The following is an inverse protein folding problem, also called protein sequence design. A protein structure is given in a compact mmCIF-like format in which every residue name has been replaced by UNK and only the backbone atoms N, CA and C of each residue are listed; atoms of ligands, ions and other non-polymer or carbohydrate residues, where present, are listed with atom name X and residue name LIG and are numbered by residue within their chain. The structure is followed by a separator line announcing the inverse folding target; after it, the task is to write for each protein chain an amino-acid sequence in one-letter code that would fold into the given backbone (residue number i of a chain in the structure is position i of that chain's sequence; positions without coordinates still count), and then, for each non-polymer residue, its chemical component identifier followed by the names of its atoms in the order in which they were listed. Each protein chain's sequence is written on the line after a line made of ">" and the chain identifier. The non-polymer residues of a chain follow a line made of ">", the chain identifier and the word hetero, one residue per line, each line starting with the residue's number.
data_IF_861326095070
#
_entry.id   IF_861326095070
#
_cell.length_a   1.000
_cell.length_b   1.000
_cell.length_c   1.000
_cell.angle_alpha   90.00
_cell.angle_beta   90.00
_cell.angle_gamma   90.00
#
_symmetry.space_group_name_H-M   'P 1'
#
loop_
_entity.id
_entity.type
_entity.pdbx_description
1 polymer ?
#
# COMPACT_ATOMS: atom_id res chain seq x y z
N UNK A 1 -60.12 12.43 10.05
CA UNK A 1 -59.93 11.78 10.37
C UNK A 1 -58.59 10.72 9.79
N UNK A 2 -57.96 10.46 11.00
CA UNK A 2 -56.03 9.45 10.44
C UNK A 2 -56.80 8.43 10.06
N UNK A 3 -56.22 7.78 8.78
CA UNK A 3 -56.23 6.30 8.74
C UNK A 3 -54.99 5.49 9.21
N UNK A 4 -55.16 4.43 9.47
CA UNK A 4 -54.41 3.67 10.50
C UNK A 4 -53.08 2.78 9.25
N UNK A 5 -51.80 3.53 9.42
CA UNK A 5 -50.72 3.32 9.15
C UNK A 5 -50.99 1.56 9.08
N UNK A 6 -50.88 0.98 7.96
CA UNK A 6 -50.99 -0.78 7.92
C UNK A 6 -49.35 -0.91 8.51
N UNK A 7 -49.36 -1.51 9.81
CA UNK A 7 -48.06 -2.40 10.28
C UNK A 7 -47.60 -3.38 9.54
N UNK A 8 -46.51 -3.02 8.41
CA UNK A 8 -45.70 -4.24 7.85
C UNK A 8 -45.96 -5.70 8.23
N UNK A 9 -46.68 -6.24 7.95
CA UNK A 9 -46.62 -8.05 8.95
C UNK A 9 -45.32 -8.09 8.39
N UNK A 10 -44.26 -8.23 9.20
CA UNK A 10 -42.90 -9.41 8.94
C UNK A 10 -43.22 -10.63 9.11
N UNK A 11 -43.82 -11.46 8.32
CA UNK A 11 -43.89 -12.97 8.48
C UNK A 11 -42.32 -13.29 8.01
N UNK A 12 -41.82 -13.33 8.84
CA UNK A 12 -40.35 -14.18 9.26
C UNK A 12 -40.25 -15.63 8.68
N UNK A 13 -40.14 -15.31 7.49
CA UNK A 13 -39.74 -16.81 6.93
C UNK A 13 -39.29 -17.57 6.92
N UNK A 14 -39.65 -18.48 7.77
CA UNK A 14 -38.48 -19.63 8.45
C UNK A 14 -37.23 -20.03 6.91
N UNK A 15 -36.09 -19.76 7.23
CA UNK A 15 -35.59 -20.66 6.12
C UNK A 15 -35.07 -21.76 7.23
N UNK A 16 -35.19 -22.44 6.10
CA UNK A 16 -34.64 -23.89 6.42
C UNK A 16 -33.12 -24.32 6.16
N UNK A 17 -32.28 -25.35 6.92
CA UNK A 17 -31.26 -25.57 7.07
C UNK A 17 -30.63 -25.95 5.66
N UNK A 18 -31.58 -26.41 4.56
CA UNK A 18 -31.30 -26.94 2.94
C UNK A 18 -31.29 -25.12 2.26
N UNK A 19 -32.09 -23.88 2.68
CA UNK A 19 -32.13 -23.10 2.27
C UNK A 19 -31.09 -22.28 2.86
N UNK A 20 -30.42 -22.30 3.98
CA UNK A 20 -29.34 -22.04 4.34
C UNK A 20 -27.82 -22.12 3.99
N UNK A 21 -27.75 -23.16 3.70
CA UNK A 21 -26.77 -24.44 2.63
C UNK A 21 -26.60 -23.56 1.50
N UNK A 22 -27.71 -23.58 0.51
CA UNK A 22 -28.04 -23.02 -0.86
C UNK A 22 -27.22 -21.45 -0.92
N UNK A 23 -27.66 -20.82 -0.05
CA UNK A 23 -27.41 -19.09 0.37
C UNK A 23 -26.16 -19.02 1.02
N UNK A 24 -25.38 -20.34 1.70
CA UNK A 24 -23.77 -19.89 1.54
C UNK A 24 -23.19 -20.38 0.44
N UNK A 25 -23.61 -21.33 -0.34
CA UNK A 25 -22.81 -21.77 -1.42
C UNK A 25 -22.92 -20.66 -2.29
N UNK A 26 -24.20 -19.92 -2.53
CA UNK A 26 -24.65 -18.56 -3.47
C UNK A 26 -23.79 -17.26 -2.64
N UNK A 27 -23.40 -17.19 -1.65
CA UNK A 27 -22.72 -16.36 -1.60
C UNK A 27 -20.99 -16.41 -1.94
N UNK A 28 -20.68 -18.17 -1.95
CA UNK A 28 -19.21 -18.26 -1.75
C UNK A 28 -19.30 -18.36 -2.97
N UNK A 29 -19.65 -18.41 -4.06
CA UNK A 29 -19.63 -18.15 -5.78
C UNK A 29 -20.14 -16.69 -6.40
N UNK A 30 -20.71 -16.12 -5.58
CA UNK A 30 -20.89 -14.24 -5.58
C UNK A 30 -19.31 -13.85 -5.10
N UNK A 31 -18.51 -14.29 -3.88
CA UNK A 31 -17.17 -13.46 -3.36
C UNK A 31 -16.38 -14.45 -4.27
N UNK A 32 -16.47 -15.34 -5.33
CA UNK A 32 -15.11 -16.04 -5.97
C UNK A 32 -15.23 -15.35 -7.21
N UNK A 33 -16.54 -14.69 -7.89
CA UNK A 33 -16.79 -14.05 -9.50
C UNK A 33 -16.37 -12.47 -9.06
N UNK A 34 -17.04 -11.90 -7.85
CA UNK A 34 -16.12 -10.30 -7.21
C UNK A 34 -15.02 -10.39 -7.08
N UNK A 35 -14.12 -11.32 -6.66
CA UNK A 35 -13.04 -11.64 -6.39
C UNK A 35 -11.88 -11.94 -8.07
N UNK A 36 -11.97 -12.57 -8.86
CA UNK A 36 -11.53 -12.80 -9.61
C UNK A 36 -11.55 -11.54 -10.72
N UNK A 37 -13.02 -10.73 -10.66
CA UNK A 37 -13.13 -9.40 -11.34
C UNK A 37 -12.22 -8.11 -10.72
N UNK A 38 -11.86 -8.83 -9.97
CA UNK A 38 -11.09 -7.19 -9.24
C UNK A 38 -9.45 -7.56 -9.42
N UNK A 39 -9.45 -8.60 -9.25
CA UNK A 39 -7.79 -9.19 -9.73
C UNK A 39 -7.92 -8.78 -11.45
N UNK A 40 -8.65 -8.52 -12.50
CA UNK A 40 -9.18 -8.74 -13.69
C UNK A 40 -8.71 -7.48 -14.20
N UNK A 41 -9.65 -6.73 -13.60
CA UNK A 41 -9.84 -4.75 -13.18
C UNK A 41 -8.41 -4.46 -13.14
N UNK A 42 -7.46 -5.24 -11.69
CA UNK A 42 -6.76 -4.40 -11.64
C UNK A 42 -5.01 -4.64 -12.83
N UNK A 43 -4.94 -6.11 -12.72
CA UNK A 43 -4.01 -6.40 -14.02
C UNK A 43 -4.53 -5.76 -15.24
N UNK A 44 -5.39 -5.53 -15.89
CA UNK A 44 -5.86 -4.55 -17.15
C UNK A 44 -6.06 -3.46 -16.87
N UNK A 45 -6.08 -2.54 -15.90
CA UNK A 45 -5.83 -1.42 -15.44
C UNK A 45 -3.88 -0.98 -15.50
N UNK A 46 -3.27 -1.89 -14.99
CA UNK A 46 -1.70 -2.21 -14.89
C UNK A 46 -1.40 -2.32 -16.09
N UNK A 47 -1.99 -3.16 -17.05
CA UNK A 47 -1.23 -3.38 -18.35
C UNK A 47 -1.63 -2.09 -19.29
N UNK A 48 -2.67 -1.57 -18.87
CA UNK A 48 -2.70 -0.25 -19.76
C UNK A 48 -2.31 0.98 -19.69
N UNK A 49 -1.54 1.05 -18.18
CA UNK A 49 -0.86 2.26 -17.87
C UNK A 49 0.40 1.93 -18.59
N UNK A 50 0.91 0.85 -18.72
CA UNK A 50 2.36 0.09 -18.97
C UNK A 50 2.42 0.50 -20.91
N UNK A 51 1.19 0.28 -21.41
CA UNK A 51 1.04 0.02 -22.88
C UNK A 51 1.24 2.17 -23.31
N UNK A 52 -0.02 2.66 -22.45
CA UNK A 52 -0.04 4.13 -22.83
C UNK A 52 1.35 4.63 -22.15
N UNK A 53 2.14 4.66 -21.11
CA UNK A 53 2.91 6.07 -20.80
C UNK A 53 3.90 4.86 -20.88
N UNK A 54 4.21 3.99 -21.22
CA UNK A 54 5.74 3.31 -21.31
C UNK A 54 6.12 2.45 -22.16
N UNK A 55 4.83 2.36 -23.20
CA UNK A 55 4.95 2.05 -24.83
C UNK A 55 5.29 0.72 -24.39
N UNK A 56 4.44 -0.23 -23.75
CA UNK A 56 4.48 -1.66 -23.46
C UNK A 56 5.86 -1.89 -22.43
N UNK A 57 7.09 -1.14 -22.21
CA UNK A 57 8.18 -1.49 -21.71
C UNK A 57 7.94 -1.34 -20.23
N UNK A 58 8.03 -2.38 -19.57
CA UNK A 58 7.69 -2.48 -17.99
C UNK A 58 8.91 -1.44 -17.38
N UNK A 59 10.42 -2.22 -18.06
CA UNK A 59 11.38 -2.11 -17.42
C UNK A 59 11.58 0.10 -17.41
N UNK A 60 10.69 0.32 -18.41
CA UNK A 60 11.07 1.99 -18.60
C UNK A 60 10.41 2.68 -17.19
N UNK A 61 9.09 1.96 -16.74
CA UNK A 61 8.65 2.34 -15.57
C UNK A 61 9.74 2.35 -14.44
N UNK A 62 10.62 1.29 -14.14
CA UNK A 62 11.05 1.13 -13.28
C UNK A 62 12.77 1.85 -13.18
N UNK A 63 12.92 2.36 -14.72
CA UNK A 63 13.98 3.29 -14.68
C UNK A 63 13.89 4.52 -14.17
N UNK A 64 14.43 5.01 -13.51
CA UNK A 64 14.49 6.41 -12.72
C UNK A 64 14.71 7.86 -14.22
N UNK A 65 15.15 7.67 -15.36
CA UNK A 65 14.86 8.68 -16.05
C UNK A 65 13.60 9.26 -16.28
N UNK A 66 13.73 10.48 -16.01
CA UNK A 66 12.87 11.55 -15.60
C UNK A 66 11.64 11.73 -17.06
N UNK A 67 12.29 11.57 -18.07
CA UNK A 67 11.22 11.59 -19.11
C UNK A 67 9.84 11.42 -19.63
N UNK A 68 9.93 9.41 -19.39
CA UNK A 68 9.12 9.27 -19.42
C UNK A 68 7.80 8.79 -18.15
N UNK A 69 8.57 9.05 -16.80
CA UNK A 69 8.13 9.16 -15.47
C UNK A 69 7.24 10.65 -15.78
N UNK A 70 7.49 11.66 -16.20
CA UNK A 70 6.85 12.96 -16.75
C UNK A 70 5.31 12.37 -16.75
N UNK A 71 4.91 11.78 -18.02
CA UNK A 71 3.53 11.54 -18.01
C UNK A 71 2.89 11.00 -17.42
N UNK A 72 2.78 10.03 -16.69
CA UNK A 72 2.38 9.27 -15.64
C UNK A 72 2.77 10.18 -14.43
N UNK A 73 3.26 11.06 -13.94
CA UNK A 73 3.09 12.22 -12.99
C UNK A 73 2.29 13.03 -13.45
N UNK A 74 2.08 13.80 -14.13
CA UNK A 74 1.32 14.48 -15.13
C UNK A 74 -0.05 13.81 -14.79
N UNK A 75 -0.05 12.69 -15.18
CA UNK A 75 -1.85 12.60 -15.01
C UNK A 75 -2.28 12.09 -13.66
N UNK A 76 -1.58 12.04 -12.81
CA UNK A 76 -1.42 11.66 -11.39
C UNK A 76 -1.61 13.08 -10.00
N UNK A 77 -0.86 13.84 -10.90
CA UNK A 77 -1.06 15.63 -10.58
C UNK A 77 -2.13 16.13 -11.27
N UNK A 78 -2.15 16.70 -12.39
CA UNK A 78 -3.07 17.26 -12.99
C UNK A 78 -4.32 16.72 -13.30
N UNK A 79 -4.62 15.14 -12.78
CA UNK A 79 -5.77 14.53 -12.80
C UNK A 79 -6.60 14.12 -11.84
N UNK A 80 -6.07 14.18 -10.63
CA UNK A 80 -5.88 14.03 -9.11
C UNK A 80 -7.58 13.50 -8.92
N UNK A 81 -8.40 14.38 -9.05
CA UNK A 81 -9.86 14.73 -8.97
C UNK A 81 -11.00 13.80 -10.00
N UNK A 82 -10.41 13.67 -10.98
CA UNK A 82 -11.28 13.26 -11.77
C UNK A 82 -10.82 11.83 -11.49
N UNK A 83 -9.22 10.97 -11.24
CA UNK A 83 -9.06 10.05 -10.65
C UNK A 83 -9.90 9.62 -9.74
N UNK A 84 -10.22 10.37 -8.44
CA UNK A 84 -10.66 10.52 -7.43
C UNK A 84 -12.34 9.92 -7.19
N UNK A 85 -13.05 10.81 -8.49
CA UNK A 85 -14.31 10.51 -8.92
C UNK A 85 -14.48 8.96 -9.84
N UNK A 86 -13.21 8.26 -10.01
CA UNK A 86 -13.58 6.87 -10.01
C UNK A 86 -12.77 5.80 -9.16
N UNK A 87 -12.85 6.42 -8.01
CA UNK A 87 -12.33 5.87 -6.66
C UNK A 87 -10.70 5.27 -7.07
N UNK A 88 -10.02 6.11 -7.87
CA UNK A 88 -9.12 5.57 -8.38
C UNK A 88 -7.75 6.65 -7.70
N UNK A 89 -6.08 6.37 -6.82
CA UNK A 89 -5.29 7.31 -6.25
C UNK A 89 -4.32 6.51 -7.13
N UNK A 90 -3.44 7.77 -7.19
CA UNK A 90 -1.80 7.52 -7.34
C UNK A 90 -1.68 6.72 -7.14
N UNK A 91 -1.65 5.91 -5.66
CA UNK A 91 -0.95 4.64 -5.16
C UNK A 91 -1.85 3.40 -5.28
N UNK A 92 -3.07 3.78 -5.96
CA UNK A 92 -4.07 2.13 -6.77
C UNK A 92 -3.57 2.07 -7.98
N UNK A 93 -3.09 3.18 -8.98
CA UNK A 93 -2.32 2.96 -10.16
C UNK A 93 -1.34 2.20 -10.11
N UNK A 94 -0.24 2.75 -9.01
CA UNK A 94 0.86 2.29 -8.91
C UNK A 94 0.46 0.47 -8.24
N UNK A 95 -0.08 -0.03 -7.31
CA UNK A 95 -0.32 -1.03 -7.16
C UNK A 95 -0.78 -1.99 -8.41
N UNK A 96 -1.80 -1.43 -9.20
CA UNK A 96 -2.17 -1.76 -10.35
C UNK A 96 -0.94 -2.17 -11.18
N UNK A 97 0.04 -1.57 -11.72
CA UNK A 97 1.11 -1.71 -12.50
C UNK A 97 1.97 -2.85 -11.57
N UNK A 98 1.72 -2.98 -10.79
CA UNK A 98 2.95 -3.68 -9.99
C UNK A 98 1.89 -5.33 -9.78
N UNK A 99 0.91 -5.13 -10.24
CA UNK A 99 -0.08 -6.34 -10.20
C UNK A 99 0.22 -6.99 -11.09
N UNK A 100 0.28 -6.49 -12.61
CA UNK A 100 0.25 -6.55 -13.68
C UNK A 100 1.59 -7.15 -14.14
N UNK A 101 2.27 -6.76 -13.56
CA UNK A 101 4.37 -7.10 -13.43
C UNK A 101 4.04 -8.66 -12.56
N UNK A 102 3.79 -8.24 -11.64
CA UNK A 102 3.32 -10.04 -11.19
C UNK A 102 3.09 -10.69 -11.60
N UNK A 103 1.76 -10.63 -12.18
CA UNK A 103 0.22 -11.45 -12.38
C UNK A 103 0.98 -11.98 -13.97
N UNK A 104 1.40 -11.17 -14.70
CA UNK A 104 1.91 -11.69 -16.56
C UNK A 104 3.13 -13.01 -15.79
N UNK A 105 3.50 -12.90 -15.15
CA UNK A 105 4.92 -13.81 -15.03
C UNK A 105 4.55 -15.44 -14.25
N UNK A 106 3.01 -15.22 -13.48
CA UNK A 106 2.28 -16.19 -13.10
C UNK A 106 2.07 -17.40 -13.67
N UNK A 107 1.58 -18.63 -13.17
CA UNK A 107 1.23 -19.69 -14.15
C UNK A 107 -0.06 -19.47 -13.96
N UNK A 108 -0.79 -20.20 -14.85
CA UNK A 108 -2.46 -20.09 -14.78
C UNK A 108 -2.99 -20.74 -13.46
N UNK A 109 -2.89 -21.42 -12.98
CA UNK A 109 -3.59 -22.46 -11.84
C UNK A 109 -2.86 -20.88 -10.34
N UNK A 110 -1.69 -20.27 -10.84
CA UNK A 110 -1.61 -19.11 -9.25
C UNK A 110 -2.69 -18.34 -9.83
N UNK A 111 -2.62 -17.62 -11.09
CA UNK A 111 -3.39 -16.33 -11.32
C UNK A 111 -5.26 -16.60 -11.05
N UNK A 112 -5.64 -17.74 -11.79
CA UNK A 112 -6.93 -18.25 -11.18
C UNK A 112 -7.36 -18.43 -9.19
N UNK A 113 -6.57 -19.09 -8.71
CA UNK A 113 -6.50 -19.24 -6.99
C UNK A 113 -6.19 -17.44 -6.63
N UNK A 114 -5.25 -17.03 -7.09
CA UNK A 114 -4.49 -16.04 -6.01
C UNK A 114 -5.48 -14.55 -6.09
N UNK A 115 -5.36 -14.00 -4.83
CA UNK A 115 -5.95 -12.53 -4.38
C UNK A 115 -4.87 -11.70 -4.90
N UNK A 116 -6.19 -9.95 -5.09
CA UNK A 116 -5.12 -9.28 -5.51
C UNK A 116 -3.77 -8.71 -4.53
N UNK A 117 -4.48 -9.00 -2.96
CA UNK A 117 -3.52 -8.71 -1.84
C UNK A 117 -2.48 -9.52 -2.31
N UNK A 118 -2.63 -11.01 -2.36
CA UNK A 118 -1.92 -12.00 -2.21
C UNK A 118 -1.01 -11.75 -3.57
N UNK A 119 -1.21 -11.37 -4.70
CA UNK A 119 -0.45 -11.09 -6.07
C UNK A 119 0.65 -9.34 -5.65
N UNK A 120 0.08 -8.91 -4.70
CA UNK A 120 0.75 -7.57 -4.35
C UNK A 120 1.97 -8.13 -3.22
N UNK A 121 1.26 -8.77 -2.61
CA UNK A 121 2.39 -9.04 -1.75
C UNK A 121 3.82 -10.06 -2.62
N UNK A 122 3.20 -10.96 -3.02
CA UNK A 122 4.66 -11.58 -4.17
C UNK A 122 5.38 -10.69 -4.31
N UNK A 123 5.26 -9.62 -5.01
CA UNK A 123 5.53 -8.44 -5.23
C UNK A 123 7.42 -8.17 -4.52
N UNK A 124 7.15 -8.31 -3.24
CA UNK A 124 8.07 -7.77 -2.36
C UNK A 124 9.42 -9.18 -2.96
N UNK A 125 9.45 -10.07 -3.40
CA UNK A 125 10.25 -10.93 -3.80
C UNK A 125 11.00 -10.79 -4.52
N UNK A 126 12.41 -9.92 -5.05
CA UNK A 126 12.74 -9.35 -6.26
C UNK A 126 12.86 -10.24 -7.81
N UNK A 127 12.89 -11.74 -7.34
CA UNK A 127 13.59 -12.76 -8.24
C UNK A 127 12.16 -13.23 -8.90
N UNK A 128 12.19 -13.47 -9.83
CA UNK A 128 10.81 -14.24 -10.69
C UNK A 128 10.41 -15.65 -10.89
N UNK A 129 11.60 -15.99 -10.25
CA UNK A 129 11.47 -17.72 -10.37
C UNK A 129 10.94 -18.26 -9.24
N UNK A 130 11.91 -17.03 -7.68
CA UNK A 130 11.31 -17.68 -6.33
C UNK A 130 9.42 -17.02 -6.31
N UNK A 131 9.26 -15.85 -7.36
CA UNK A 131 7.78 -15.80 -6.86
C UNK A 131 6.77 -16.44 -7.35
N UNK A 132 7.69 -17.11 -8.55
CA UNK A 132 6.78 -18.81 -9.15
C UNK A 132 6.31 -19.99 -7.78
N UNK A 133 7.59 -19.72 -7.23
CA UNK A 133 7.18 -21.04 -6.97
C UNK A 133 6.66 -21.06 -5.25
N UNK A 134 7.04 -19.63 -4.56
CA UNK A 134 5.84 -19.23 -3.64
C UNK A 134 4.56 -19.25 -3.92
N UNK A 135 4.01 -18.82 -5.10
CA UNK A 135 2.91 -18.65 -5.53
C UNK A 135 2.09 -20.02 -5.79
N UNK A 136 3.27 -21.23 -6.36
CA UNK A 136 2.81 -22.77 -6.16
C UNK A 136 2.77 -23.41 -5.18
N UNK A 137 3.49 -23.29 -4.35
CA UNK A 137 3.71 -23.24 -3.16
C UNK A 137 1.71 -23.21 -2.13
N UNK A 138 2.20 -21.76 -2.18
CA UNK A 138 0.45 -21.08 -1.53
C UNK A 138 -1.04 -21.63 -2.30
N UNK A 139 -0.73 -22.34 -3.67
CA UNK A 139 -2.00 -22.87 -4.00
C UNK A 139 -2.16 -24.10 -3.54
N UNK A 140 -1.16 -24.64 -4.11
CA UNK A 140 -1.17 -26.65 -3.49
C UNK A 140 -1.46 -27.22 -2.22
N UNK A 141 -0.86 -25.99 -1.31
CA UNK A 141 -0.84 -26.23 0.30
C UNK A 141 -2.03 -25.67 1.16
N UNK A 142 -2.93 -24.03 -0.09
CA UNK A 142 -3.67 -23.87 0.57
C UNK A 142 -3.83 -23.31 1.73
N UNK A 143 -2.21 -21.98 1.45
CA UNK A 143 -2.14 -21.53 2.13
C UNK A 143 -2.52 -19.97 2.91
N UNK A 144 -2.84 -19.95 4.00
CA UNK A 144 -3.77 -18.61 4.58
C UNK A 144 -2.90 -17.35 4.20
N UNK A 145 -3.79 -15.88 4.01
CA UNK A 145 -2.81 -14.99 3.73
C UNK A 145 -1.87 -14.81 4.76
N UNK A 146 -1.72 -15.23 5.81
CA UNK A 146 -0.80 -15.06 6.69
C UNK A 146 0.28 -15.72 6.62
N UNK A 147 0.39 -17.06 6.41
CA UNK A 147 1.30 -17.88 6.10
C UNK A 147 2.01 -17.24 4.59
N UNK A 148 1.84 -16.95 3.54
CA UNK A 148 2.21 -16.80 2.54
C UNK A 148 2.61 -14.92 3.03
N UNK A 149 2.64 -14.27 3.92
CA UNK A 149 2.97 -13.22 4.08
C UNK A 149 4.48 -13.69 4.73
N UNK A 150 4.24 -14.53 5.84
CA UNK A 150 5.55 -15.05 6.75
C UNK A 150 6.85 -15.92 5.11
N UNK A 151 6.10 -16.68 4.59
CA UNK A 151 7.10 -16.92 3.22
C UNK A 151 7.39 -16.23 2.14
N UNK A 152 7.17 -14.95 2.16
CA UNK A 152 7.46 -14.08 1.07
C UNK A 152 8.84 -12.67 1.88
N UNK A 153 7.89 -12.81 3.19
CA UNK A 153 8.85 -12.27 3.97
C UNK A 153 10.05 -12.72 4.15
N UNK A 154 10.16 -14.08 4.67
CA UNK A 154 11.34 -14.46 4.57
C UNK A 154 12.11 -14.94 3.80
N UNK A 155 11.44 -14.90 2.13
CA UNK A 155 12.38 -15.11 0.99
C UNK A 155 12.99 -13.78 1.01
N UNK A 156 11.74 -13.19 1.01
CA UNK A 156 12.37 -11.44 0.77
C UNK A 156 13.96 -11.30 1.75
N UNK A 157 14.43 -12.04 2.74
CA UNK A 157 15.03 -11.37 3.16
C UNK A 157 16.23 -11.61 2.90
N UNK A 158 16.22 -13.17 2.62
CA UNK A 158 17.24 -14.00 2.36
C UNK A 158 17.78 -13.22 0.61
N UNK A 159 16.60 -13.10 -0.09
CA UNK A 159 17.21 -12.32 -1.34
C UNK A 159 17.67 -11.13 -1.23
N UNK A 160 17.58 -10.13 0.02
CA UNK A 160 18.23 -9.19 -0.11
C UNK A 160 19.45 -9.74 0.29
N UNK A 161 20.51 -8.58 -1.04
CA UNK A 161 21.93 -8.27 -1.21
C UNK A 161 21.85 -8.17 0.62
N UNK A 162 22.58 -8.78 1.61
CA UNK A 162 23.20 -8.68 2.83
C UNK A 162 23.45 -6.53 2.85
N UNK A 163 22.78 -5.87 3.51
CA UNK A 163 23.32 -4.70 3.20
C UNK A 163 24.40 -4.98 4.06
N UNK A 164 25.62 -4.77 3.54
CA UNK A 164 26.92 -4.33 3.44
C UNK A 164 26.54 -2.93 5.02
N UNK A 165 27.26 -2.86 6.09
CA UNK A 165 26.79 -1.73 7.08
C UNK A 165 27.19 -0.24 6.64
N UNK A 166 26.98 -0.05 5.41
CA UNK A 166 27.11 0.93 4.45
C UNK A 166 25.45 1.90 4.90
N UNK A 167 25.37 1.57 6.07
CA UNK A 167 24.54 2.57 6.92
C UNK A 167 25.63 3.78 6.99
N UNK A 168 25.24 5.13 6.93
CA UNK A 168 26.08 5.93 7.44
C UNK A 168 25.90 5.91 9.17
N UNK A 169 26.87 5.58 9.80
CA UNK A 169 27.21 5.37 11.01
C UNK A 169 26.17 6.26 11.96
N UNK A 170 25.31 6.16 13.07
CA UNK A 170 24.36 6.50 13.26
C UNK A 170 25.24 7.61 13.94
N UNK A 171 24.27 8.91 13.65
CA UNK A 171 24.76 10.23 14.14
C UNK A 171 25.11 10.05 15.66
N UNK A 172 26.20 10.96 16.19
CA UNK A 172 26.21 10.58 17.92
C UNK A 172 25.39 11.42 18.54
N UNK A 173 24.37 11.30 19.59
CA UNK A 173 22.98 11.83 19.92
C UNK A 173 23.45 13.09 20.13
N UNK A 174 24.61 14.26 20.03
CA UNK A 174 24.25 15.65 20.38
C UNK A 174 24.75 16.00 18.95
N UNK A 175 24.80 14.96 17.78
CA UNK A 175 24.49 16.08 16.32
C UNK A 175 23.29 15.39 15.94
N UNK A 176 22.66 14.58 16.24
CA UNK A 176 21.09 14.50 15.96
C UNK A 176 20.51 15.38 16.67
N UNK A 177 20.70 15.93 17.80
CA UNK A 177 20.03 16.84 18.45
C UNK A 177 20.30 18.21 18.01
N UNK A 178 21.46 18.30 17.57
CA UNK A 178 21.56 19.72 16.90
C UNK A 178 20.99 19.95 15.68
N UNK A 179 21.06 18.74 14.77
CA UNK A 179 19.80 18.71 13.50
C UNK A 179 18.58 18.78 13.80
N UNK A 180 18.45 18.28 14.90
CA UNK A 180 16.71 18.73 15.41
C UNK A 180 16.26 20.07 15.54
N UNK A 181 17.86 20.66 16.48
CA UNK A 181 17.27 22.27 16.47
C UNK A 181 17.33 23.01 14.87
N UNK A 182 18.07 22.46 14.28
CA UNK A 182 18.06 23.48 12.41
C UNK A 182 16.89 22.96 12.30
N UNK A 183 16.80 21.97 12.13
CA UNK A 183 15.29 21.63 11.64
C UNK A 183 14.07 22.67 12.43
N UNK A 184 13.90 22.85 13.12
CA UNK A 184 12.82 23.41 14.08
C UNK A 184 13.29 25.14 13.66
N UNK A 185 14.52 25.06 14.17
CA UNK A 185 14.55 26.91 13.68
C UNK A 185 14.31 27.52 12.39
N UNK A 186 14.42 26.57 11.05
CA UNK A 186 14.00 26.52 10.03
C UNK A 186 12.04 26.45 9.29
N UNK A 187 11.91 26.06 10.77
CA UNK A 187 10.02 25.83 11.03
C UNK A 187 9.88 27.29 11.43
N UNK A 188 10.28 27.71 12.04
CA UNK A 188 10.17 29.42 12.96
C UNK A 188 10.28 29.98 11.82
N UNK A 189 11.89 30.38 11.01
CA UNK A 189 11.95 30.88 10.23
C UNK A 189 11.14 30.95 8.85
N UNK A 190 10.51 30.06 8.86
CA UNK A 190 9.01 30.04 7.41
C UNK A 190 8.07 30.32 8.01
N UNK A 191 7.53 30.60 9.75
CA UNK A 191 6.58 31.05 10.28
C UNK A 191 7.01 32.70 10.36
N UNK A 192 8.03 33.19 9.85
CA UNK A 192 8.16 34.56 9.60
C UNK A 192 8.69 35.23 11.15
N UNK A 193 9.20 33.85 12.21
CA UNK A 193 9.57 34.23 13.64
C UNK A 193 8.25 34.37 14.34
N UNK A 194 6.84 34.36 13.68
CA UNK A 194 5.65 34.39 15.23
C UNK A 194 5.57 32.95 15.39
N UNK A 195 6.14 32.94 16.18
CA UNK A 195 5.84 31.24 17.30
C UNK A 195 4.67 31.68 17.83
N UNK A 196 4.22 33.00 17.74
CA UNK A 196 2.40 33.04 18.31
C UNK A 196 1.52 32.47 17.04
N UNK A 197 1.86 32.57 16.03
CA UNK A 197 0.93 32.38 14.88
C UNK A 197 0.92 31.00 14.63
N UNK A 198 2.18 29.94 15.54
CA UNK A 198 1.68 28.37 16.12
C UNK A 198 0.72 27.90 16.66
N UNK A 199 0.33 26.75 15.92
CA UNK A 199 -0.85 26.35 17.11
C UNK A 199 -0.54 26.01 18.66
N UNK A 200 -0.54 26.08 19.75
CA UNK A 200 -0.43 25.95 21.07
C UNK A 200 0.03 24.57 21.02
N UNK A 201 -0.44 23.65 20.64
CA UNK A 201 -0.18 22.15 20.76
C UNK A 201 1.40 21.86 20.17
N UNK A 202 1.72 22.70 19.00
CA UNK A 202 2.54 22.96 18.19
C UNK A 202 3.96 23.63 18.81
N UNK A 203 3.96 24.18 19.69
CA UNK A 203 4.57 25.29 20.57
C UNK A 203 4.97 24.31 21.72
N UNK A 204 3.72 23.53 22.19
CA UNK A 204 4.86 22.81 23.30
C UNK A 204 5.54 21.75 22.84
N UNK A 205 4.90 20.86 21.81
CA UNK A 205 5.83 20.14 21.21
C UNK A 205 7.36 20.35 20.90
N UNK A 206 7.51 21.68 20.69
CA UNK A 206 8.43 22.40 20.11
C UNK A 206 9.35 22.76 21.32
N UNK A 207 8.60 23.12 22.40
CA UNK A 207 9.47 23.39 23.43
C UNK A 207 10.17 22.08 24.47
N UNK A 208 9.22 21.30 24.36
CA UNK A 208 9.57 19.50 25.18
C UNK A 208 11.08 19.09 24.30
N UNK A 209 10.80 18.79 23.07
CA UNK A 209 12.01 18.61 22.08
C UNK A 209 13.11 19.74 22.26
N UNK A 210 13.17 20.52 22.15
CA UNK A 210 14.44 21.43 22.92
C UNK A 210 14.77 21.20 23.68
N UNK A 211 13.85 20.90 25.23
CA UNK A 211 14.50 20.54 26.64
C UNK A 211 15.40 19.57 26.64
N UNK A 212 14.66 18.26 25.53
CA UNK A 212 15.16 17.04 25.59
C UNK A 212 16.42 17.19 24.51
N UNK A 213 16.76 17.76 23.64
CA UNK A 213 17.72 18.46 23.04
C UNK A 213 18.99 19.09 23.23
N UNK A 214 18.29 19.96 24.79
CA UNK A 214 19.43 20.74 25.61
C UNK A 214 20.12 19.32 26.88
N UNK A 215 19.19 18.83 27.11
CA UNK A 215 19.19 17.76 28.60
C UNK A 215 20.42 16.68 27.31
N UNK A 216 20.67 16.19 26.56
CA UNK A 216 21.47 15.69 25.52
C UNK A 216 23.03 16.35 24.98
N UNK A 217 22.61 17.90 25.15
CA UNK A 217 24.08 18.11 24.69
C UNK A 217 24.74 18.77 26.14
N UNK A 218 24.10 19.07 27.11
CA UNK A 218 24.45 18.88 28.57
C UNK A 218 25.23 17.90 29.20
N UNK A 219 24.84 16.94 28.81
CA UNK A 219 25.12 15.43 28.83
C UNK A 219 26.28 14.84 28.07
N UNK A 220 26.38 15.27 27.10
CA UNK A 220 27.90 15.69 25.88
C UNK A 220 28.66 16.22 26.42
N UNK A 221 28.59 17.14 26.87
CA UNK A 221 29.36 18.27 27.34
C UNK A 221 30.25 18.40 28.83
N UNK A 222 29.58 18.21 29.93
CA UNK A 222 29.95 17.76 31.23
C UNK A 222 30.45 16.42 31.73
#
# INVERSE_FOLDING_TARGET
>A
MPTPKAEPSTDLVRIDAATEALLDQAIEHLRSLAHTALVDYAVATGRYLIETFYDGNLGAYYDHRRDKASSFNALCEHRADELAAIGLSRSTLQRYIHAYDTFRVLPPEAREAMSLRSVELLRRVPDQVTRTEIALAAVRQGWSPAELRAEVEAKAAELRPSKSKRGRPPLAPGEKALRGLVRQAKVVAEAKGEIAALPVERVEALRAELLEALAVLEGVWG
#
